data_IF_901169644851
#
_entry.id   IF_901169644851
#
_cell.length_a   1.000
_cell.length_b   1.000
_cell.length_c   1.000
_cell.angle_alpha   90.00
_cell.angle_beta   90.00
_cell.angle_gamma   90.00
#
_symmetry.space_group_name_H-M   'P 1'
#
loop_
_entity.id
_entity.type
_entity.pdbx_description
1 polymer ?
#
# COMPACT_ATOMS: atom_id res chain seq x y z
N UNK A 1 -6.83 3.74 -1.47
CA UNK A 1 -7.93 4.44 -2.88
C UNK A 1 -7.24 3.84 -4.00
N UNK A 2 -6.51 5.10 -4.00
CA UNK A 2 -5.88 5.09 -5.99
C UNK A 2 -4.89 3.65 -5.75
N UNK A 3 -4.29 2.87 -5.07
CA UNK A 3 -3.57 1.24 -5.32
C UNK A 3 -4.80 0.55 -5.51
N UNK A 4 -5.89 0.53 -4.94
CA UNK A 4 -7.19 -0.18 -4.88
C UNK A 4 -7.64 0.00 -6.45
N UNK A 5 -7.81 1.11 -6.76
CA UNK A 5 -8.30 1.98 -8.19
C UNK A 5 -7.78 0.89 -9.49
N UNK A 6 -6.37 0.97 -9.02
CA UNK A 6 -5.11 0.68 -10.46
C UNK A 6 -5.60 -0.78 -10.16
N UNK A 7 -5.61 -1.72 -9.28
CA UNK A 7 -5.98 -3.55 -9.50
C UNK A 7 -7.03 -4.10 -9.77
N UNK A 8 -7.81 -2.60 -9.97
CA UNK A 8 -9.10 -2.89 -10.95
C UNK A 8 -8.85 -2.88 -11.97
N UNK A 9 -8.72 -1.69 -12.72
CA UNK A 9 -8.93 -0.54 -13.66
C UNK A 9 -7.54 -0.81 -14.57
N UNK A 10 -6.56 -1.50 -13.99
CA UNK A 10 -5.27 -1.78 -14.93
C UNK A 10 -5.09 -3.69 -15.34
N UNK A 11 -5.56 -3.77 -16.56
CA UNK A 11 -6.18 -5.51 -16.33
C UNK A 11 -5.09 -6.03 -17.24
N UNK A 12 -4.35 -4.86 -18.38
CA UNK A 12 -3.68 -4.97 -19.47
C UNK A 12 -2.41 -4.47 -19.45
N UNK A 13 -1.50 -4.35 -18.12
CA UNK A 13 -0.51 -3.62 -17.83
C UNK A 13 -0.21 -2.38 -17.69
N UNK A 14 0.69 -1.82 -17.73
CA UNK A 14 1.07 -0.64 -17.53
C UNK A 14 0.61 0.46 -19.11
N UNK A 15 0.55 0.39 -20.02
CA UNK A 15 -0.02 0.47 -21.36
C UNK A 15 -1.51 0.96 -21.00
N UNK A 16 -1.93 0.55 -20.06
CA UNK A 16 -3.54 0.47 -19.41
C UNK A 16 -3.26 2.16 -18.14
N UNK A 17 -3.45 3.50 -18.55
CA UNK A 17 -3.73 3.67 -17.31
C UNK A 17 -4.63 3.80 -16.26
N UNK A 18 -4.24 3.94 -14.62
CA UNK A 18 -5.20 3.55 -14.35
C UNK A 18 -6.43 4.60 -13.95
N UNK A 19 -6.14 5.82 -14.12
CA UNK A 19 -6.91 6.90 -13.97
C UNK A 19 -7.39 7.44 -14.96
N UNK A 20 -7.05 7.88 -16.05
CA UNK A 20 -7.42 8.24 -17.29
C UNK A 20 -7.44 7.22 -18.43
N UNK A 21 -8.33 7.30 -19.44
CA UNK A 21 -8.28 6.77 -20.61
C UNK A 21 -7.41 7.34 -21.36
N UNK A 22 -6.40 6.53 -21.99
CA UNK A 22 -5.19 7.11 -22.65
C UNK A 22 -5.70 7.89 -23.92
N UNK A 23 -6.78 7.53 -24.69
CA UNK A 23 -7.32 7.72 -26.13
C UNK A 23 -8.09 9.36 -25.98
N UNK A 24 -9.21 8.95 -24.93
CA UNK A 24 -9.74 9.93 -24.89
C UNK A 24 -9.29 11.12 -23.64
N UNK A 25 -8.54 10.71 -23.11
CA UNK A 25 -7.96 11.70 -22.19
C UNK A 25 -9.30 12.26 -20.95
N UNK A 26 -10.39 11.19 -20.39
CA UNK A 26 -10.59 11.34 -19.76
C UNK A 26 -10.68 10.84 -18.39
N UNK A 27 -11.18 11.40 -17.49
CA UNK A 27 -11.02 10.54 -15.96
C UNK A 27 -11.81 8.88 -15.87
N UNK A 28 -11.46 7.67 -15.91
CA UNK A 28 -11.76 6.78 -15.59
C UNK A 28 -13.09 6.64 -14.81
N UNK A 29 -13.25 7.56 -13.22
CA UNK A 29 -13.63 7.73 -12.20
C UNK A 29 -14.85 8.58 -12.15
N UNK A 30 -14.72 9.54 -13.30
CA UNK A 30 -16.16 10.33 -13.71
C UNK A 30 -17.14 9.57 -15.00
N UNK A 31 -16.29 9.36 -15.84
CA UNK A 31 -17.58 8.78 -17.13
C UNK A 31 -17.75 6.89 -16.76
N UNK A 32 -17.08 6.68 -15.50
CA UNK A 32 -17.34 4.84 -14.99
C UNK A 32 -17.58 4.69 -13.45
N UNK A 33 -18.90 5.32 -13.05
CA UNK A 33 -19.10 5.12 -11.96
C UNK A 33 -18.83 4.17 -11.17
N UNK A 34 -19.46 2.91 -12.26
CA UNK A 34 -19.14 1.21 -11.82
C UNK A 34 -17.63 1.01 -10.94
N UNK A 35 -16.58 1.56 -11.81
CA UNK A 35 -15.45 1.19 -11.02
C UNK A 35 -15.25 1.96 -10.00
N UNK A 36 -15.21 3.31 -9.73
CA UNK A 36 -15.36 3.39 -8.72
C UNK A 36 -15.96 3.21 -7.62
N UNK A 37 -17.11 2.43 -7.73
CA UNK A 37 -17.69 2.43 -6.57
C UNK A 37 -17.43 0.72 -6.10
N UNK A 38 -16.66 -0.17 -7.10
CA UNK A 38 -16.05 -1.21 -7.09
C UNK A 38 -14.66 -1.20 -5.70
N UNK A 39 -13.95 0.05 -5.89
CA UNK A 39 -12.43 0.42 -5.62
C UNK A 39 -13.08 1.22 -4.39
N UNK A 40 -13.74 1.76 -3.92
CA UNK A 40 -14.91 2.28 -2.67
C UNK A 40 -15.40 0.64 -1.68
N UNK A 41 -15.75 0.08 -2.35
CA UNK A 41 -16.25 -1.34 -1.72
C UNK A 41 -15.30 -2.19 -1.31
N UNK A 42 -14.26 -2.49 -1.62
CA UNK A 42 -12.72 -2.48 -1.18
C UNK A 42 -12.30 -2.18 -0.33
N UNK A 43 -12.29 -0.64 -0.71
CA UNK A 43 -11.93 -0.26 0.67
C UNK A 43 -12.25 -0.08 1.68
N UNK A 44 -13.90 0.06 2.14
CA UNK A 44 -14.92 0.02 2.71
C UNK A 44 -14.34 -1.87 3.64
N UNK A 45 -14.66 -2.70 3.02
CA UNK A 45 -14.23 -4.05 3.46
C UNK A 45 -12.70 -4.15 3.99
N UNK A 46 -11.61 -3.60 3.32
CA UNK A 46 -10.42 -3.63 4.02
C UNK A 46 -10.71 -2.56 4.96
N UNK A 47 -10.92 -1.75 5.33
CA UNK A 47 -10.73 -0.72 6.41
C UNK A 47 -11.86 -1.34 7.60
N UNK A 48 -13.23 -2.12 7.84
CA UNK A 48 -13.61 -2.41 8.22
C UNK A 48 -12.85 -4.01 8.92
N UNK A 49 -12.10 -4.69 7.91
CA UNK A 49 -11.17 -6.23 8.16
C UNK A 49 -10.39 -5.31 8.82
N UNK A 50 -9.67 -4.23 8.91
CA UNK A 50 -8.44 -3.88 9.62
C UNK A 50 -8.40 -2.58 10.76
N UNK A 51 -9.77 -2.98 11.38
CA UNK A 51 -10.15 -1.77 12.30
C UNK A 51 -9.55 -0.86 12.12
N UNK A 52 -9.29 -0.16 11.24
CA UNK A 52 -8.41 1.30 10.55
C UNK A 52 -9.58 2.61 11.98
N UNK A 53 -8.38 3.02 12.49
CA UNK A 53 -8.90 4.50 13.21
C UNK A 53 -9.98 5.30 12.36
N UNK A 54 -10.96 5.66 12.43
CA UNK A 54 -11.55 6.39 11.89
C UNK A 54 -11.22 7.92 10.82
N UNK A 55 -10.09 8.07 11.89
CA UNK A 55 -9.17 8.81 10.82
C UNK A 55 -7.92 8.98 10.37
N UNK A 56 -7.76 8.29 9.28
CA UNK A 56 -5.87 8.36 8.49
C UNK A 56 -5.41 9.08 8.11
N UNK A 57 -5.37 10.86 9.24
CA UNK A 57 -4.71 11.64 8.17
C UNK A 57 -3.39 11.41 9.08
N UNK A 58 -2.57 11.74 8.45
CA UNK A 58 -1.01 11.80 8.63
C UNK A 58 0.12 12.14 7.29
N UNK A 59 0.14 13.79 7.91
CA UNK A 59 1.66 14.13 6.58
C UNK A 59 2.84 13.50 7.20
N UNK A 60 3.23 12.55 8.02
CA UNK A 60 3.78 11.46 7.69
C UNK A 60 4.68 10.70 6.75
N UNK A 61 5.63 10.19 5.89
CA UNK A 61 5.86 10.04 4.91
C UNK A 61 5.66 8.49 4.87
N UNK A 62 5.92 7.94 6.55
CA UNK A 62 5.92 6.51 6.57
C UNK A 62 4.52 6.58 7.42
N UNK A 63 3.55 5.60 7.13
CA UNK A 63 2.43 5.20 7.85
C UNK A 63 2.67 4.68 9.31
N UNK A 64 2.27 6.13 10.27
CA UNK A 64 2.37 5.53 11.54
C UNK A 64 1.63 4.39 12.20
N UNK A 65 0.61 3.81 11.94
CA UNK A 65 0.23 2.51 12.38
C UNK A 65 1.35 1.20 11.71
N UNK A 66 1.68 1.14 10.91
CA UNK A 66 2.74 0.26 10.23
C UNK A 66 4.27 0.86 11.42
N UNK A 67 4.95 1.93 11.18
CA UNK A 67 5.89 2.11 11.90
C UNK A 67 5.93 1.97 13.78
N UNK A 68 4.62 1.67 14.26
CA UNK A 68 4.39 1.75 15.49
C UNK A 68 4.17 -0.33 15.40
N UNK A 69 4.53 -0.85 14.64
CA UNK A 69 3.65 -2.34 14.90
C UNK A 69 2.08 -2.89 15.23
N UNK A 70 1.62 -1.71 14.48
CA UNK A 70 0.34 -1.70 14.87
C UNK A 70 -0.28 -2.40 13.68
N UNK A 71 0.00 -2.11 12.36
CA UNK A 71 -0.23 -2.93 10.82
C UNK A 71 1.14 -3.44 10.65
N UNK A 72 0.92 -4.81 9.98
CA UNK A 72 1.94 -5.64 9.47
C UNK A 72 2.78 -5.30 8.13
N UNK A 73 1.12 -4.42 7.22
CA UNK A 73 1.56 -4.11 6.31
C UNK A 73 1.14 -2.68 5.55
N UNK A 74 1.74 -1.88 5.06
CA UNK A 74 0.99 -0.53 4.39
C UNK A 74 1.42 -0.55 3.40
N UNK A 75 0.33 0.05 2.31
CA UNK A 75 0.88 0.51 0.89
C UNK A 75 0.64 1.90 0.86
N UNK A 76 2.12 2.25 0.01
CA UNK A 76 3.12 3.62 0.66
C UNK A 76 3.92 4.06 -0.55
N UNK A 77 3.62 4.94 -1.09
CA UNK A 77 4.86 5.83 -1.90
C UNK A 77 5.99 4.76 -1.96
N UNK A 78 7.14 4.87 -2.97
CA UNK A 78 8.21 4.27 -3.39
C UNK A 78 9.25 4.83 -2.79
N UNK A 79 8.89 6.12 -2.44
CA UNK A 79 9.96 7.29 -1.46
C UNK A 79 10.07 6.59 0.19
N UNK A 80 9.02 5.93 0.14
CA UNK A 80 8.57 5.83 2.07
C UNK A 80 10.09 4.63 2.11
N UNK A 81 10.73 4.00 1.23
CA UNK A 81 11.71 3.04 1.83
C UNK A 81 12.95 3.56 1.93
N UNK A 82 13.55 4.45 0.73
CA UNK A 82 14.68 5.12 1.23
C UNK A 82 14.40 6.40 2.35
N UNK A 83 13.39 6.80 2.64
CA UNK A 83 13.13 7.75 4.11
C UNK A 83 13.76 6.90 5.14
N UNK A 84 13.31 5.44 5.30
CA UNK A 84 13.54 4.56 6.19
C UNK A 84 15.00 4.29 6.80
N UNK A 85 15.58 4.28 5.12
CA UNK A 85 16.94 3.65 4.76
C UNK A 85 18.02 4.92 5.04
N UNK A 86 17.65 5.73 4.36
CA UNK A 86 18.50 6.87 4.47
C UNK A 86 17.78 8.55 5.35
N UNK A 87 17.34 8.18 6.41
CA UNK A 87 17.18 9.26 7.05
C UNK A 87 18.58 8.92 8.04
N UNK A 88 19.26 10.22 8.10
CA UNK A 88 20.60 10.31 8.39
C UNK A 88 20.10 9.37 10.09
N UNK A 89 20.71 8.92 10.08
CA UNK A 89 21.38 8.47 11.68
C UNK A 89 21.46 10.22 12.27
N UNK A 90 20.49 11.00 12.37
CA UNK A 90 20.65 11.84 13.35
C UNK A 90 21.53 11.88 14.80
N UNK A 91 22.53 11.39 14.32
CA UNK A 91 23.69 11.69 15.50
C UNK A 91 23.14 14.18 14.88
N UNK A 92 22.65 14.51 16.32
CA UNK A 92 21.98 15.50 16.00
C UNK A 92 22.65 17.08 15.70
N UNK A 93 23.31 16.43 14.39
CA UNK A 93 24.39 17.84 13.85
C UNK A 93 24.01 18.06 12.68
N UNK A 94 22.99 17.43 11.81
CA UNK A 94 22.60 18.14 10.56
C UNK A 94 21.21 18.28 10.52
N UNK A 95 21.29 19.87 10.57
CA UNK A 95 19.71 20.82 9.79
C UNK A 95 19.80 20.68 8.63
N UNK A 96 19.37 19.74 7.78
CA UNK A 96 17.99 19.83 6.71
C UNK A 96 17.87 20.87 6.85
N UNK A 97 17.99 21.93 6.18
CA UNK A 97 17.63 23.35 6.15
C UNK A 97 16.03 23.01 5.01
N UNK A 98 15.11 23.03 5.83
CA UNK A 98 13.48 22.96 5.22
C UNK A 98 12.26 23.04 6.13
N UNK A 99 11.40 23.38 6.69
CA UNK A 99 10.66 23.42 7.91
C UNK A 99 10.22 22.24 9.01
N UNK A 100 10.94 22.62 10.18
CA UNK A 100 10.35 22.15 11.41
C UNK A 100 9.56 20.74 11.59
N UNK A 101 10.06 19.73 10.76
CA UNK A 101 8.86 18.17 11.06
C UNK A 101 10.23 16.88 10.99
N UNK A 102 11.42 17.31 10.95
CA UNK A 102 12.10 16.09 10.08
C UNK A 102 12.94 15.45 11.10
N UNK A 103 12.63 14.67 12.07
CA UNK A 103 12.97 13.73 13.09
C UNK A 103 12.29 13.11 12.77
N UNK A 104 12.85 11.87 11.64
CA UNK A 104 12.31 10.42 11.66
C UNK A 104 11.28 9.56 12.86
N UNK A 105 10.09 9.14 12.83
CA UNK A 105 9.82 8.97 14.10
C UNK A 105 10.21 8.02 14.77
N UNK A 106 10.57 7.99 16.03
CA UNK A 106 11.30 6.88 16.92
C UNK A 106 11.15 5.05 16.39
N UNK A 107 9.88 5.23 16.51
CA UNK A 107 9.63 3.52 15.63
C UNK A 107 10.02 3.26 14.61
N UNK A 108 10.44 4.12 13.21
CA UNK A 108 10.97 3.90 11.84
C UNK A 108 12.05 4.13 12.00
N UNK A 109 12.87 4.08 13.32
CA UNK A 109 14.27 3.43 13.00
C UNK A 109 14.53 2.21 13.15
N UNK A 110 13.32 1.34 14.04
CA UNK A 110 13.19 0.01 14.34
C UNK A 110 12.74 -0.74 13.17
N UNK A 111 12.90 0.07 11.77
CA UNK A 111 12.35 -0.81 10.76
C UNK A 111 13.51 -0.75 9.68
N UNK A 112 14.75 -0.14 10.36
CA UNK A 112 16.28 -0.65 9.46
C UNK A 112 16.54 -1.60 9.29
N UNK A 113 16.55 -2.09 7.98
CA UNK A 113 17.07 -3.56 7.84
C UNK A 113 16.01 -4.73 7.89
N UNK A 114 14.78 -4.51 8.72
CA UNK A 114 13.41 -5.23 8.80
C UNK A 114 12.35 -4.90 8.34
N UNK A 115 12.25 -4.18 6.83
CA UNK A 115 11.28 -4.31 6.17
C UNK A 115 11.71 -5.45 4.68
N UNK A 116 10.42 -5.64 4.01
CA UNK A 116 10.54 -6.02 2.51
C UNK A 116 9.42 -5.24 1.90
N UNK A 117 9.36 -5.65 0.42
CA UNK A 117 8.46 -5.23 -0.56
C UNK A 117 7.97 -5.83 -1.04
N UNK A 118 6.73 -6.05 -1.70
CA UNK A 118 6.20 -7.15 -2.55
C UNK A 118 5.21 -6.42 -3.38
N UNK A 119 5.02 -6.99 -4.51
CA UNK A 119 4.00 -6.49 -5.30
C UNK A 119 2.53 -6.34 -4.15
N UNK A 120 2.24 -5.74 -5.13
CA UNK A 120 0.24 -5.19 -4.45
C UNK A 120 -0.28 -5.96 -4.84
N UNK A 121 -1.14 -6.99 -4.23
CA UNK A 121 -2.32 -7.62 -4.22
C UNK A 121 -3.14 -7.12 -5.41
N UNK A 122 -3.45 -8.06 -6.59
CA UNK A 122 -4.29 -7.66 -7.88
C UNK A 122 -6.06 -8.10 -7.22
N UNK A 123 -7.12 -7.32 -7.92
CA UNK A 123 -8.04 -8.06 -7.56
C UNK A 123 -8.83 -9.06 -8.12
N UNK A 124 -9.83 -9.30 -7.76
CA UNK A 124 -10.42 -10.58 -8.41
C UNK A 124 -11.58 -10.19 -9.27
N UNK A 125 -11.97 -8.81 -9.55
CA UNK A 125 -12.89 -8.38 -9.80
C UNK A 125 -12.25 -6.76 -10.56
N UNK A 126 -12.62 -6.98 -11.59
CA UNK A 126 -11.87 -5.71 -12.54
C UNK A 126 -12.92 -5.14 -13.70
N UNK A 127 -12.36 -3.91 -13.72
CA UNK A 127 -13.22 -2.61 -14.49
C UNK A 127 -12.84 -3.68 -16.09
N UNK A 128 -14.05 -3.95 -17.28
CA UNK A 128 -14.03 -4.26 -18.69
C UNK A 128 -14.52 -2.75 -19.27
N UNK A 129 -13.40 -2.36 -19.56
CA UNK A 129 -13.41 -0.65 -20.73
C UNK A 129 -14.30 -1.21 -21.81
N UNK A 130 -14.33 -2.18 -23.06
CA UNK A 130 -15.12 -2.48 -23.54
C UNK A 130 -16.47 -2.59 -23.10
N UNK A 131 -16.63 -3.75 -22.01
CA UNK A 131 -18.56 -3.86 -21.78
C UNK A 131 -18.42 -3.04 -21.00
N UNK A 132 -17.73 -1.54 -20.50
CA UNK A 132 -18.10 -0.49 -19.19
C UNK A 132 -18.76 -1.53 -18.18
N UNK A 133 -18.45 -2.46 -17.53
CA UNK A 133 -18.89 -3.34 -16.37
C UNK A 133 -17.64 -4.14 -15.69
N UNK A 134 -17.92 -4.45 -14.28
CA UNK A 134 -17.31 -5.63 -13.83
C UNK A 134 -17.42 -6.60 -13.86
N UNK A 135 -16.01 -7.39 -13.95
CA UNK A 135 -16.14 -8.74 -14.33
C UNK A 135 -15.62 -9.20 -13.36
N UNK A 136 -15.46 -10.82 -13.37
CA UNK A 136 -14.52 -11.58 -12.70
C UNK A 136 -12.95 -11.51 -13.66
N UNK A 137 -12.31 -11.65 -12.67
CA UNK A 137 -11.06 -11.53 -13.15
C UNK A 137 -10.10 -13.23 -13.75
N UNK A 138 -10.42 -13.59 -14.89
CA UNK A 138 -9.70 -14.59 -15.65
C UNK A 138 -8.28 -14.88 -16.37
N UNK A 139 -7.92 -15.74 -16.69
CA UNK A 139 -7.25 -15.70 -18.00
C UNK A 139 -7.19 -14.82 -19.44
N UNK A 140 -8.37 -14.78 -19.53
CA UNK A 140 -9.24 -14.45 -20.87
C UNK A 140 -9.31 -12.51 -20.74
N UNK A 141 -9.34 -11.44 -19.54
CA UNK A 141 -10.16 -10.61 -18.81
C UNK A 141 -8.46 -9.81 -18.23
N UNK A 142 -7.66 -10.71 -17.89
CA UNK A 142 -6.63 -10.42 -16.82
C UNK A 142 -5.61 -11.40 -17.43
N UNK A 143 -4.95 -10.94 -18.66
CA UNK A 143 -3.82 -12.21 -19.34
C UNK A 143 -2.70 -12.44 -18.30
N UNK A 144 -2.01 -10.82 -18.18
CA UNK A 144 -0.80 -10.46 -17.02
C UNK A 144 -0.94 -10.87 -15.56
N UNK A 145 -2.25 -11.29 -15.01
CA UNK A 145 -2.63 -11.92 -13.55
C UNK A 145 -2.21 -12.79 -13.50
N UNK A 146 -0.99 -12.50 -12.45
CA UNK A 146 0.03 -14.32 -12.16
C UNK A 146 -1.14 -13.92 -10.64
N UNK A 147 -1.28 -15.63 -10.56
CA UNK A 147 -1.81 -16.18 -9.24
C UNK A 147 -0.81 -16.57 -8.44
N UNK A 148 0.07 -15.55 -6.91
CA UNK A 148 0.29 -15.65 -6.82
C UNK A 148 0.54 -16.77 -5.30
N UNK A 149 1.35 -17.95 -4.95
CA UNK A 149 0.98 -18.88 -3.94
C UNK A 149 1.42 -18.87 -2.92
N UNK A 150 0.02 -18.07 -2.36
CA UNK A 150 1.07 -17.95 -0.52
C UNK A 150 1.31 -19.06 0.05
N UNK A 151 2.64 -18.67 -0.15
CA UNK A 151 3.74 -19.49 0.73
C UNK A 151 3.33 -18.95 1.97
N UNK A 152 2.57 -20.04 2.97
CA UNK A 152 2.73 -19.35 4.30
C UNK A 152 3.95 -20.11 5.15
N UNK A 153 4.65 -18.80 5.51
CA UNK A 153 6.16 -19.49 6.41
C UNK A 153 5.44 -19.41 8.15
N UNK A 154 5.21 -20.79 8.28
CA UNK A 154 5.01 -20.99 9.57
C UNK A 154 6.35 -20.48 10.27
N UNK A 155 6.80 -19.62 10.72
CA UNK A 155 7.74 -19.59 12.05
C UNK A 155 6.96 -19.77 13.10
N UNK A 156 7.56 -20.28 14.00
CA UNK A 156 7.71 -20.95 14.93
C UNK A 156 7.28 -19.73 16.04
N UNK A 157 7.17 -19.22 16.65
CA UNK A 157 7.34 -17.74 17.33
C UNK A 157 8.01 -18.41 18.41
N UNK A 158 8.12 -19.63 19.02
CA UNK A 158 9.06 -20.07 20.23
C UNK A 158 10.69 -19.48 19.93
N UNK A 159 10.75 -19.24 18.48
CA UNK A 159 12.46 -19.23 18.50
C UNK A 159 12.80 -17.46 18.40
N UNK A 160 11.57 -16.46 18.72
CA UNK A 160 12.15 -15.15 18.78
C UNK A 160 12.78 -14.93 20.49
N UNK A 161 14.15 -14.50 20.54
CA UNK A 161 14.95 -14.10 21.42
C UNK A 161 14.19 -13.72 23.21
N UNK A 162 13.93 -14.17 23.79
CA UNK A 162 13.36 -13.48 24.92
C UNK A 162 13.38 -11.99 25.55
N UNK A 163 14.35 -11.33 24.76
CA UNK A 163 14.86 -10.42 25.07
C UNK A 163 13.99 -9.09 24.29
N UNK A 164 13.09 -9.17 23.30
CA UNK A 164 11.93 -8.08 23.17
C UNK A 164 11.16 -7.59 24.38
N UNK A 165 11.33 -7.86 25.23
CA UNK A 165 10.24 -7.52 26.43
C UNK A 165 10.36 -5.97 26.68
N UNK A 166 11.76 -5.74 26.75
CA UNK A 166 12.77 -4.62 27.40
C UNK A 166 13.12 -3.21 26.43
N UNK A 167 11.44 -2.95 26.31
CA UNK A 167 11.63 -1.24 25.61
C UNK A 167 10.16 -0.79 26.45
N UNK A 168 10.19 -0.38 27.65
CA UNK A 168 8.65 0.22 28.40
C UNK A 168 9.68 0.66 29.62
N UNK A 169 9.87 1.90 29.57
CA UNK A 169 10.02 2.69 30.51
C UNK A 169 9.98 4.44 30.40
#
# INVERSE_FOLDING_TARGET
>A
LNAILASISQTQGTWQNAFMDPVELELLSIKHPELMKEALQVYRDLAQASHLPTSLHSCSVVNHLFATGRCAMTINWEHAFPYLYNSPRLDGTRTAGGSNSSKPHPAAESLVGHIGVSPLPGSSRIYDRAGRTVKECNPSTCPLATQDEIVTYSRNFSELPANATKASG
#
